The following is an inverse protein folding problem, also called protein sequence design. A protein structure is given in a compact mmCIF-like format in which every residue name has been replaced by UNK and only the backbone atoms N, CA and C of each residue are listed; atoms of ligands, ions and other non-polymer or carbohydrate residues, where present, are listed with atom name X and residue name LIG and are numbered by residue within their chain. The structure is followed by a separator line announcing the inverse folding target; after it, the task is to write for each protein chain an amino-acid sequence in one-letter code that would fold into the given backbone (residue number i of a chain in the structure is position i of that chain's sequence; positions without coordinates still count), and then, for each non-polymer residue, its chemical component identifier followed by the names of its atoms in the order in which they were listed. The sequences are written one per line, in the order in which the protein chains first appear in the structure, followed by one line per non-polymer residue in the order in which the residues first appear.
data_IF_689769781497
#
_entry.id   IF_689769781497
#
_cell.length_a   1.000
_cell.length_b   1.000
_cell.length_c   1.000
_cell.angle_alpha   90.00
_cell.angle_beta   90.00
_cell.angle_gamma   90.00
#
_symmetry.space_group_name_H-M   'P 1'
#
loop_
_entity.id
_entity.type
_entity.pdbx_description
1 polymer ?
#
# COMPACT_ATOMS: atom_id res chain seq x y z
N UNK A 1 -3.91 -23.98 57.75
CA UNK A 1 -3.27 -24.44 56.09
C UNK A 1 -3.87 -23.12 55.28
N UNK A 2 -3.14 -22.30 55.07
CA UNK A 2 -3.12 -20.83 54.60
C UNK A 2 -2.25 -21.15 53.79
N UNK A 3 -3.33 -20.94 52.48
CA UNK A 3 -2.46 -21.09 51.41
C UNK A 3 -2.28 -19.65 51.03
N UNK A 4 -1.10 -19.54 50.65
CA UNK A 4 -0.56 -18.65 50.20
C UNK A 4 -0.24 -18.58 48.50
N UNK A 5 -1.51 -17.11 48.52
CA UNK A 5 -1.37 -16.81 46.74
C UNK A 5 -0.57 -15.81 46.37
N UNK A 6 0.34 -16.31 45.61
CA UNK A 6 1.61 -16.01 45.07
C UNK A 6 0.82 -15.13 43.54
N UNK A 7 0.52 -13.43 44.24
CA UNK A 7 0.43 -12.60 42.92
C UNK A 7 1.61 -12.99 42.13
N UNK A 8 1.54 -13.00 41.09
CA UNK A 8 2.57 -12.61 39.80
C UNK A 8 2.20 -11.31 39.23
N UNK A 9 2.90 -10.61 39.96
CA UNK A 9 3.27 -8.90 40.04
C UNK A 9 3.77 -9.35 38.22
N UNK A 10 3.19 -8.77 36.83
CA UNK A 10 3.61 -9.07 35.88
C UNK A 10 4.39 -7.71 35.51
N UNK A 11 6.16 -7.81 35.58
CA UNK A 11 6.85 -7.21 35.64
C UNK A 11 6.36 -5.83 34.27
N UNK A 12 5.91 -4.60 35.16
CA UNK A 12 5.90 -3.79 33.46
C UNK A 12 6.95 -3.40 32.81
N UNK A 13 7.42 -4.03 31.51
CA UNK A 13 8.43 -3.90 30.57
C UNK A 13 8.11 -2.42 30.01
N UNK A 14 6.97 -1.38 29.96
CA UNK A 14 7.07 -0.14 29.84
C UNK A 14 7.63 0.97 30.80
N UNK A 15 8.50 0.35 31.50
CA UNK A 15 8.98 1.18 32.51
C UNK A 15 10.69 0.68 32.20
N UNK A 16 11.03 -0.33 31.15
CA UNK A 16 12.52 -0.51 30.00
C UNK A 16 12.57 0.38 29.92
N UNK A 17 11.78 1.43 28.79
CA UNK A 17 11.89 2.19 27.84
C UNK A 17 11.66 3.61 28.30
N UNK A 18 12.85 4.62 28.48
CA UNK A 18 13.19 5.38 29.18
C UNK A 18 11.76 6.51 28.47
N UNK A 19 11.30 7.65 29.26
CA UNK A 19 10.43 8.53 29.19
C UNK A 19 10.74 9.22 27.79
N UNK A 20 12.25 9.35 26.91
CA UNK A 20 12.27 10.08 25.73
C UNK A 20 12.30 8.86 24.51
N UNK A 21 12.86 7.61 25.00
CA UNK A 21 12.14 6.97 23.81
C UNK A 21 11.21 6.58 23.78
N UNK A 22 9.88 6.89 24.80
CA UNK A 22 8.41 6.78 25.15
C UNK A 22 7.74 7.74 24.28
N UNK A 23 8.44 9.10 24.00
CA UNK A 23 8.14 10.22 23.40
C UNK A 23 8.34 10.16 22.14
N UNK A 24 9.74 9.70 21.71
CA UNK A 24 10.28 9.33 20.55
C UNK A 24 9.11 8.41 20.10
N UNK A 25 8.44 7.20 20.54
CA UNK A 25 7.69 6.44 20.08
C UNK A 25 6.43 7.17 19.48
N UNK A 26 5.73 7.82 20.64
CA UNK A 26 4.43 8.33 20.45
C UNK A 26 4.43 9.20 19.04
N UNK A 27 5.62 10.20 18.82
CA UNK A 27 5.99 11.26 17.67
C UNK A 27 5.89 10.60 16.34
N UNK A 28 6.16 8.82 16.16
CA UNK A 28 6.67 8.66 14.82
C UNK A 28 5.49 8.00 14.61
N UNK A 29 4.56 7.33 16.01
CA UNK A 29 3.10 6.63 15.89
C UNK A 29 2.35 7.81 15.07
N UNK A 30 2.54 9.04 15.93
CA UNK A 30 1.38 9.87 15.19
C UNK A 30 1.12 10.25 13.97
N UNK A 31 3.03 10.68 13.20
CA UNK A 31 2.80 11.16 12.04
C UNK A 31 2.92 9.81 11.26
N UNK A 32 2.77 8.50 11.17
CA UNK A 32 2.51 7.55 10.74
C UNK A 32 0.45 7.54 10.19
N UNK A 33 0.46 7.20 11.83
CA UNK A 33 -1.05 7.29 11.47
C UNK A 33 -2.07 8.65 10.96
N UNK A 34 -1.05 9.42 10.80
CA UNK A 34 -1.59 10.65 9.89
C UNK A 34 -1.16 10.70 8.66
N UNK A 35 -0.04 9.79 8.02
CA UNK A 35 0.44 9.48 6.55
C UNK A 35 -1.16 8.46 6.64
N UNK A 36 -1.37 7.46 7.14
CA UNK A 36 -1.94 6.59 6.55
C UNK A 36 -3.69 6.88 6.48
N UNK A 37 -3.90 7.94 6.78
CA UNK A 37 -5.30 9.13 6.79
C UNK A 37 -5.14 9.23 5.76
N UNK A 38 -4.06 10.17 5.55
CA UNK A 38 -4.00 11.33 4.22
C UNK A 38 -4.22 10.08 2.97
N UNK A 39 -3.09 8.71 2.75
CA UNK A 39 -3.21 7.70 1.95
C UNK A 39 -4.73 7.24 1.74
N UNK A 40 -5.08 7.13 2.78
CA UNK A 40 -6.49 6.74 2.50
C UNK A 40 -7.61 7.37 1.74
N UNK A 41 -7.45 9.08 2.38
CA UNK A 41 -8.56 9.99 1.75
C UNK A 41 -8.00 9.64 0.55
N UNK A 42 -6.60 10.08 0.09
CA UNK A 42 -5.82 9.61 -1.42
C UNK A 42 -6.86 8.74 -2.47
N UNK A 43 -6.59 7.13 -1.42
CA UNK A 43 -6.98 6.41 -1.87
C UNK A 43 -8.72 6.45 -2.62
N UNK A 44 -9.31 7.07 -1.43
CA UNK A 44 -10.73 7.32 -2.07
C UNK A 44 -11.17 8.13 -2.81
N UNK A 45 -10.17 9.46 -3.07
CA UNK A 45 -10.36 10.50 -4.50
C UNK A 45 -10.17 9.49 -5.77
N UNK A 46 -9.10 8.79 -5.59
CA UNK A 46 -8.76 8.03 -7.06
C UNK A 46 -10.08 6.91 -7.15
N UNK A 47 -10.34 6.23 -6.58
CA UNK A 47 -11.66 5.52 -6.55
C UNK A 47 -13.11 6.35 -6.94
N UNK A 48 -13.18 7.42 -6.74
CA UNK A 48 -14.52 8.32 -7.05
C UNK A 48 -14.26 8.89 -8.68
N UNK A 49 -13.19 8.95 -8.97
CA UNK A 49 -12.45 9.44 -10.46
C UNK A 49 -13.01 7.80 -11.17
N UNK A 50 -12.42 7.22 -10.78
CA UNK A 50 -12.78 5.53 -11.53
C UNK A 50 -13.93 5.70 -11.66
N UNK A 51 -14.89 5.56 -10.91
CA UNK A 51 -16.48 5.78 -10.59
C UNK A 51 -17.08 6.76 -11.39
N UNK A 52 -17.00 7.64 -11.47
CA UNK A 52 -17.02 8.74 -12.69
C UNK A 52 -16.77 8.28 -14.01
N UNK A 53 -15.50 7.70 -14.57
CA UNK A 53 -15.05 7.28 -15.79
C UNK A 53 -15.85 6.22 -15.94
N UNK A 54 -16.26 5.23 -15.06
CA UNK A 54 -17.31 4.28 -15.17
C UNK A 54 -18.34 4.86 -15.48
N UNK A 55 -18.98 5.81 -14.93
CA UNK A 55 -20.20 6.22 -14.92
C UNK A 55 -20.09 7.37 -16.82
N UNK A 56 -19.05 7.66 -16.87
CA UNK A 56 -18.90 8.17 -18.51
C UNK A 56 -18.75 6.91 -19.64
N UNK A 57 -18.92 5.42 -19.41
CA UNK A 57 -18.92 5.06 -20.29
C UNK A 57 -16.99 4.32 -20.24
N UNK A 58 -16.05 4.40 -19.83
CA UNK A 58 -14.67 4.27 -20.12
C UNK A 58 -14.43 3.06 -19.08
N UNK A 59 -13.53 2.04 -19.59
CA UNK A 59 -13.65 0.60 -18.86
C UNK A 59 -12.15 0.96 -18.24
N UNK A 60 -13.04 0.77 -17.09
CA UNK A 60 -11.92 1.08 -15.52
C UNK A 60 -11.02 0.01 -15.64
N UNK A 61 -11.04 -0.83 -15.76
CA UNK A 61 -9.89 -2.21 -16.06
C UNK A 61 -8.54 -1.82 -16.98
N UNK A 62 -9.15 -1.19 -18.26
CA UNK A 62 -8.19 -0.60 -19.32
C UNK A 62 -7.70 0.35 -18.57
N UNK A 63 -8.61 1.60 -18.22
CA UNK A 63 -7.92 2.89 -17.73
C UNK A 63 -6.34 2.35 -16.50
N UNK A 64 -6.77 1.11 -15.48
CA UNK A 64 -5.65 1.14 -15.07
C UNK A 64 -4.86 0.17 -15.50
N UNK A 65 -4.90 -0.49 -16.61
CA UNK A 65 -3.88 -1.01 -17.34
C UNK A 65 -3.05 0.15 -18.36
N UNK A 66 -3.94 0.93 -18.45
CA UNK A 66 -2.74 2.29 -19.09
C UNK A 66 -2.22 3.05 -17.96
N UNK A 67 -2.57 3.42 -17.07
CA UNK A 67 -1.74 3.87 -15.99
C UNK A 67 -0.83 3.00 -15.48
N UNK A 68 -1.02 1.60 -15.17
CA UNK A 68 0.17 0.56 -15.29
C UNK A 68 1.39 0.89 -15.95
N UNK A 69 1.06 0.90 -17.39
CA UNK A 69 2.16 1.03 -18.04
C UNK A 69 2.69 2.33 -18.34
N UNK A 70 2.04 3.87 -18.42
CA UNK A 70 2.57 4.95 -18.07
C UNK A 70 3.43 5.22 -16.95
N UNK A 71 3.46 4.04 -15.93
CA UNK A 71 4.53 4.15 -14.85
C UNK A 71 5.74 3.21 -14.86
N UNK A 72 5.61 2.58 -16.28
CA UNK A 72 6.55 1.61 -16.34
C UNK A 72 7.90 2.42 -17.05
N UNK A 73 9.38 2.47 -17.16
CA UNK A 73 10.16 3.04 -17.95
C UNK A 73 9.82 2.91 -19.46
N UNK A 74 10.13 3.75 -19.99
CA UNK A 74 9.87 3.93 -21.56
C UNK A 74 10.66 2.97 -22.50
N UNK A 75 11.74 2.72 -22.44
CA UNK A 75 12.70 1.48 -22.74
C UNK A 75 12.36 0.16 -22.39
N UNK A 76 12.14 -0.26 -21.08
CA UNK A 76 11.60 -1.46 -20.61
C UNK A 76 10.51 -1.85 -21.22
N UNK A 77 9.27 -0.93 -21.53
CA UNK A 77 8.26 -1.41 -22.38
C UNK A 77 8.65 -1.12 -23.51
N UNK A 78 9.01 -0.68 -24.45
CA UNK A 78 9.31 -0.97 -26.27
C UNK A 78 10.11 -2.04 -25.83
N UNK A 79 10.80 -2.78 -25.34
CA UNK A 79 11.52 -3.75 -25.27
C UNK A 79 10.33 -4.82 -24.88
N UNK A 80 9.50 -4.95 -24.22
CA UNK A 80 8.47 -5.85 -24.11
C UNK A 80 7.75 -6.09 -24.89
N UNK A 81 7.31 -4.84 -25.47
CA UNK A 81 6.42 -4.70 -26.71
C UNK A 81 7.19 -5.53 -27.75
N UNK A 82 8.29 -5.47 -28.22
CA UNK A 82 8.84 -6.05 -29.29
C UNK A 82 9.51 -8.02 -29.10
N UNK A 83 9.33 -7.95 -27.79
CA UNK A 83 9.34 -8.97 -27.84
C UNK A 83 7.76 -9.96 -27.72
N UNK A 84 6.71 -9.19 -26.98
CA UNK A 84 5.61 -10.25 -27.39
C UNK A 84 4.88 -10.02 -28.91
N UNK A 85 5.27 -8.70 -29.94
CA UNK A 85 5.02 -8.83 -31.17
C UNK A 85 6.18 -10.23 -31.79
N UNK A 86 7.17 -10.16 -31.24
CA UNK A 86 7.95 -11.51 -32.13
C UNK A 86 7.57 -12.96 -31.39
N UNK A 87 6.26 -12.69 -30.45
CA UNK A 87 6.35 -14.10 -29.91
C UNK A 87 4.77 -14.75 -30.61
N UNK A 88 3.72 -13.37 -30.62
CA UNK A 88 2.43 -13.16 -31.18
C UNK A 88 2.93 -13.70 -32.69
N UNK A 89 3.86 -13.13 -32.89
CA UNK A 89 4.23 -13.59 -34.67
C UNK A 89 4.85 -14.87 -34.98
N UNK A 90 5.29 -15.60 -33.91
CA UNK A 90 5.65 -16.56 -33.91
C UNK A 90 4.87 -17.88 -33.81
N UNK A 91 3.25 -17.53 -33.01
CA UNK A 91 2.22 -18.44 -33.18
C UNK A 91 1.54 -18.43 -34.01
N UNK A 92 1.59 -17.10 -35.04
CA UNK A 92 0.36 -16.35 -36.12
C UNK A 92 -0.75 -15.67 -35.39
N UNK A 93 -0.24 -15.09 -34.21
CA UNK A 93 -1.80 -14.54 -33.74
C UNK A 93 -1.57 -12.65 -34.18
N UNK A 94 -0.64 -12.83 -35.23
CA UNK A 94 -0.30 -11.13 -35.40
C UNK A 94 -1.03 -10.36 -36.57
#
# INVERSE_FOLDING_TARGET
MVADTQSNESVDQSDAIGAVARDQLKSIIARIERLEEEKKALADDIKEVYAEAKANGYDTKVLRKVISLRKQDSNERAEQEALLELYLGALGDL
#
